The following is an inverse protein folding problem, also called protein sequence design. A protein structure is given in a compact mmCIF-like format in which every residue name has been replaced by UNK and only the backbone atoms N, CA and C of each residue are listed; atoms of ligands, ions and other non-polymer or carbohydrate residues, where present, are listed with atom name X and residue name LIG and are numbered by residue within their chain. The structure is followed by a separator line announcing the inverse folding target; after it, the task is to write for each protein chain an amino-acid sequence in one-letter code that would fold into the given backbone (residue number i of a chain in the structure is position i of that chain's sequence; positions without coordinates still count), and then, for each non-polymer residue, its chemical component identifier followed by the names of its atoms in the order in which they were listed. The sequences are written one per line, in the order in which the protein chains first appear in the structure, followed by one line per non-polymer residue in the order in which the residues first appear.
data_IF_295132663553
#
_entry.id   IF_295132663553
#
_cell.length_a   1.000
_cell.length_b   1.000
_cell.length_c   1.000
_cell.angle_alpha   90.00
_cell.angle_beta   90.00
_cell.angle_gamma   90.00
#
_symmetry.space_group_name_H-M   'P 1'
#
loop_
_entity.id
_entity.type
_entity.pdbx_description
1 polymer ?
#
# COMPACT_ATOMS: atom_id res chain seq x y z
N UNK A 1 25.27 6.94 -4.58
CA UNK A 1 24.71 5.44 -4.19
C UNK A 1 24.17 5.64 -2.45
N UNK A 2 24.93 5.38 -1.84
CA UNK A 2 24.86 5.57 -0.21
C UNK A 2 23.71 6.52 0.31
N UNK A 3 23.55 7.81 -0.29
CA UNK A 3 22.11 8.07 0.56
C UNK A 3 21.37 8.40 0.36
N UNK A 4 21.31 7.28 -0.71
CA UNK A 4 19.60 7.21 -1.35
C UNK A 4 19.02 5.97 -0.82
N UNK A 5 19.87 4.89 -0.20
CA UNK A 5 19.62 3.44 0.66
C UNK A 5 19.33 3.92 1.84
N UNK A 6 20.18 4.64 2.73
CA UNK A 6 19.54 5.20 3.93
C UNK A 6 18.58 6.30 4.06
N UNK A 7 17.99 6.89 3.12
CA UNK A 7 17.17 7.56 2.83
C UNK A 7 15.55 6.57 2.42
N UNK A 8 16.05 5.58 1.40
CA UNK A 8 14.64 4.56 1.31
C UNK A 8 14.49 3.83 2.82
N UNK A 9 15.60 3.67 3.56
CA UNK A 9 15.58 2.79 4.55
C UNK A 9 14.61 3.57 5.95
N UNK A 10 15.06 4.60 5.96
CA UNK A 10 14.07 6.00 6.92
C UNK A 10 12.86 5.75 6.36
N UNK A 11 12.52 5.96 5.02
CA UNK A 11 11.46 6.14 4.76
C UNK A 11 10.38 5.16 4.83
N UNK A 12 10.90 3.93 4.68
CA UNK A 12 10.38 2.11 5.16
C UNK A 12 9.71 2.09 6.64
N UNK A 13 10.67 2.44 7.62
CA UNK A 13 10.52 2.47 8.76
C UNK A 13 9.62 3.55 9.36
N UNK A 14 9.31 4.67 8.70
CA UNK A 14 8.61 5.47 9.06
C UNK A 14 7.22 4.91 8.54
N UNK A 15 6.72 4.33 7.50
CA UNK A 15 5.82 4.25 6.96
C UNK A 15 5.28 2.95 7.43
N UNK A 16 6.24 2.19 8.76
CA UNK A 16 6.18 0.42 8.95
C UNK A 16 5.38 1.34 10.26
N UNK A 17 6.07 2.42 11.15
CA UNK A 17 5.40 2.65 12.09
C UNK A 17 3.93 3.66 11.81
N UNK A 18 3.68 4.32 11.10
CA UNK A 18 2.63 4.37 10.30
C UNK A 18 1.51 3.65 10.62
N UNK A 19 1.31 2.39 9.44
CA UNK A 19 0.84 1.99 9.00
C UNK A 19 0.67 0.77 10.86
N UNK A 20 1.43 0.42 11.23
CA UNK A 20 1.74 0.12 12.74
C UNK A 20 0.49 0.42 13.57
N UNK A 21 0.64 1.64 13.49
CA UNK A 21 -0.18 2.80 14.20
C UNK A 21 -2.08 2.60 13.96
N UNK A 22 -2.19 2.54 12.68
CA UNK A 22 -3.43 2.45 12.25
C UNK A 22 -3.89 1.18 11.94
N UNK A 23 -3.05 0.01 12.29
CA UNK A 23 -3.61 -1.16 11.94
C UNK A 23 -4.22 -1.61 13.91
N UNK A 24 -3.29 -1.18 14.79
CA UNK A 24 -3.29 -1.85 16.03
C UNK A 24 -4.09 -1.15 16.42
N UNK A 25 -5.63 -1.18 16.28
CA UNK A 25 -6.75 -0.83 17.20
C UNK A 25 -7.06 -2.31 18.49
N UNK A 26 -6.52 -3.25 18.44
CA UNK A 26 -6.61 -4.50 19.09
C UNK A 26 -4.63 -5.07 20.03
N UNK A 27 -4.58 -5.07 20.80
CA UNK A 27 -3.41 -5.42 21.40
C UNK A 27 -2.96 -6.71 21.04
N UNK A 28 -3.56 -7.70 20.38
CA UNK A 28 -3.55 -8.76 19.98
C UNK A 28 -3.00 -9.01 18.66
N UNK A 29 -1.45 -9.63 18.44
CA UNK A 29 -0.78 -9.39 17.39
C UNK A 29 -1.30 -10.93 16.33
N UNK A 30 -2.15 -10.32 15.66
CA UNK A 30 -2.20 -11.58 14.35
C UNK A 30 -1.25 -11.06 13.40
N UNK A 31 -1.04 -12.49 12.79
CA UNK A 31 0.35 -12.88 12.32
C UNK A 31 -0.15 -11.76 10.70
N UNK A 32 -1.51 -11.53 10.64
CA UNK A 32 -2.00 -11.77 9.22
C UNK A 32 -1.98 -9.62 8.92
N UNK A 33 -2.02 -9.13 10.26
CA UNK A 33 -1.72 -7.70 10.21
C UNK A 33 -0.34 -7.74 10.09
N UNK A 34 0.96 -8.48 10.48
CA UNK A 34 2.26 -8.13 10.43
C UNK A 34 2.59 -7.95 9.35
N UNK A 35 1.60 -9.04 8.16
CA UNK A 35 1.60 -8.93 7.06
C UNK A 35 1.31 -8.28 5.94
N UNK A 36 0.61 -7.68 6.30
CA UNK A 36 -0.21 -6.26 6.05
C UNK A 36 0.46 -4.83 6.11
N UNK A 37 0.89 -4.64 7.20
CA UNK A 37 2.07 -3.29 7.68
C UNK A 37 3.11 -3.78 6.42
N UNK A 38 3.66 -4.94 7.02
CA UNK A 38 4.79 -5.00 5.57
C UNK A 38 4.40 -4.85 4.28
N UNK A 39 3.54 -5.10 3.81
CA UNK A 39 2.85 -4.69 2.42
C UNK A 39 2.81 -3.59 2.25
N UNK A 40 2.43 -2.95 2.88
CA UNK A 40 1.86 -1.31 2.66
C UNK A 40 2.66 -0.23 2.80
N UNK A 41 3.75 -0.77 4.00
CA UNK A 41 5.39 0.66 3.80
C UNK A 41 6.09 0.15 2.82
N UNK A 42 6.39 -1.60 2.24
CA UNK A 42 6.88 -1.87 0.78
C UNK A 42 6.26 -1.02 -0.15
N UNK A 43 4.76 -0.90 -0.47
CA UNK A 43 4.11 -0.42 -1.24
C UNK A 43 4.42 1.10 -1.53
N UNK A 44 4.09 1.99 -0.03
CA UNK A 44 4.45 3.09 -0.13
C UNK A 44 5.84 3.68 -0.53
N UNK A 45 6.96 3.13 0.06
CA UNK A 45 7.94 3.36 -0.50
C UNK A 45 8.71 3.35 -1.56
N UNK A 46 8.17 2.46 -2.55
CA UNK A 46 8.24 1.75 -3.81
C UNK A 46 7.82 2.94 -4.38
N UNK A 47 6.39 3.15 -4.28
CA UNK A 47 5.84 4.34 -4.97
C UNK A 47 6.45 5.79 -5.11
N UNK A 48 6.93 5.93 -3.92
CA UNK A 48 7.49 7.32 -3.63
C UNK A 48 9.08 7.52 -4.37
N UNK A 49 9.56 6.42 -4.00
CA UNK A 49 11.05 6.45 -4.48
C UNK A 49 10.76 5.91 -6.02
N UNK A 50 10.51 4.47 -6.87
CA UNK A 50 10.39 4.25 -8.40
C UNK A 50 9.37 5.03 -8.88
N UNK A 51 8.93 6.06 -9.65
CA UNK A 51 7.92 6.37 -10.51
C UNK A 51 7.33 5.44 -11.76
N UNK A 52 8.72 4.50 -12.12
CA UNK A 52 7.81 3.10 -13.00
C UNK A 52 7.52 2.43 -12.33
N UNK A 53 7.20 2.15 -10.87
CA UNK A 53 6.62 0.69 -10.42
C UNK A 53 5.28 1.14 -10.21
N UNK A 54 4.73 2.24 -10.39
CA UNK A 54 3.26 2.58 -9.88
C UNK A 54 2.41 1.85 -11.13
N UNK A 55 2.90 1.80 -12.09
CA UNK A 55 1.82 1.10 -12.75
C UNK A 55 2.02 -0.52 -12.82
N UNK A 56 3.39 -1.02 -12.07
CA UNK A 56 2.94 -2.44 -11.92
C UNK A 56 2.14 -2.66 -10.34
N UNK A 57 2.84 -2.06 -10.04
CA UNK A 57 2.00 -1.85 -8.43
C UNK A 57 0.23 -2.01 -8.40
N UNK A 58 -0.06 -0.97 -9.22
CA UNK A 58 -1.57 -1.09 -9.68
C UNK A 58 -2.05 -2.54 -10.73
N UNK A 59 -1.46 -2.47 -11.35
CA UNK A 59 -1.75 -4.39 -11.98
C UNK A 59 -1.45 -5.26 -11.22
N UNK A 60 -0.58 -5.29 -9.91
CA UNK A 60 -0.58 -6.11 -8.11
C UNK A 60 -1.85 -6.05 -8.08
N UNK A 61 -2.11 -4.67 -7.83
CA UNK A 61 -3.30 -4.34 -6.53
C UNK A 61 -4.59 -5.08 -7.40
N UNK A 62 -5.15 -4.35 -8.87
CA UNK A 62 -6.20 -4.94 -9.32
C UNK A 62 -6.12 -6.76 -9.59
N UNK A 63 -4.67 -6.85 -9.42
CA UNK A 63 -4.61 -8.71 -9.65
C UNK A 63 -5.32 -9.54 -8.38
N UNK A 64 -4.90 -8.60 -7.35
CA UNK A 64 -5.52 -9.39 -5.50
C UNK A 64 -6.41 -8.91 -5.77
N UNK A 65 -7.29 -7.84 -6.05
CA UNK A 65 -8.57 -8.15 -5.54
C UNK A 65 -9.58 -8.64 -6.69
N UNK A 66 -8.65 -9.30 -7.63
CA UNK A 66 -9.22 -10.41 -8.76
C UNK A 66 -9.60 -11.98 -8.23
N UNK A 67 -8.27 -11.75 -7.53
CA UNK A 67 -7.77 -12.91 -6.89
C UNK A 67 -8.94 -13.21 -5.76
N UNK A 68 -8.91 -12.03 -4.60
CA UNK A 68 -10.59 -11.74 -3.71
C UNK A 68 -11.53 -12.41 -4.37
N UNK A 69 -11.62 -11.87 -5.14
CA UNK A 69 -13.52 -12.41 -5.82
C UNK A 69 -13.15 -13.49 -6.12
N UNK A 70 -12.24 -14.82 -6.69
CA UNK A 70 -12.19 -15.56 -6.59
C UNK A 70 -11.99 -16.19 -5.49
N UNK A 71 -11.96 -16.27 -4.56
CA UNK A 71 -11.48 -16.96 -2.81
C UNK A 71 -13.08 -16.82 -2.66
N UNK A 72 -13.44 -15.53 -2.46
CA UNK A 72 -15.00 -15.10 -2.26
C UNK A 72 -15.88 -16.27 -2.69
N UNK A 73 -16.03 -16.53 -3.83
CA UNK A 73 -16.79 -17.28 -4.82
C UNK A 73 -16.30 -19.05 -3.86
N UNK A 74 -14.97 -19.54 -3.55
CA UNK A 74 -15.02 -20.49 -2.43
C UNK A 74 -15.29 -20.36 -1.28
N UNK A 75 -15.90 -19.66 -0.92
CA UNK A 75 -16.32 -19.38 0.68
C UNK A 75 -14.83 -19.35 1.53
N UNK A 76 -13.98 -18.78 1.10
CA UNK A 76 -12.69 -18.73 1.76
C UNK A 76 -12.55 -17.56 2.74
N UNK A 77 -13.50 -17.02 3.24
CA UNK A 77 -13.54 -15.77 3.92
C UNK A 77 -12.59 -15.05 3.95
N UNK A 78 -11.76 -15.81 5.02
CA UNK A 78 -10.08 -15.24 5.46
C UNK A 78 -9.43 -14.87 4.65
N UNK A 79 -9.14 -15.67 3.72
CA UNK A 79 -8.00 -15.63 2.49
C UNK A 79 -9.01 -14.31 1.69
N UNK A 80 -9.36 -14.50 0.94
CA UNK A 80 -10.71 -13.58 0.73
C UNK A 80 -10.55 -11.80 1.23
N UNK A 81 -10.67 -12.12 2.80
CA UNK A 81 -10.69 -10.68 3.25
C UNK A 81 -9.07 -9.95 3.02
N UNK A 82 -7.90 -11.07 3.41
CA UNK A 82 -6.85 -10.87 3.25
C UNK A 82 -6.28 -10.04 1.79
N UNK A 83 -6.59 -10.73 0.99
CA UNK A 83 -6.44 -10.20 -0.13
C UNK A 83 -6.95 -9.19 -0.91
N UNK A 84 -8.05 -8.48 -0.38
CA UNK A 84 -8.53 -7.53 -0.40
C UNK A 84 -8.17 -6.50 0.40
N UNK A 85 -8.25 -6.44 1.23
CA UNK A 85 -7.11 -5.16 2.60
C UNK A 85 -5.99 -5.04 1.36
N UNK A 86 -5.34 -6.10 1.22
CA UNK A 86 -3.96 -5.48 0.65
C UNK A 86 -4.47 -4.97 -0.85
N UNK A 87 -5.14 -5.51 -1.79
CA UNK A 87 -5.26 -5.15 -2.88
C UNK A 87 -5.75 -3.59 -2.78
N UNK A 88 -7.06 -3.82 -1.87
CA UNK A 88 -7.58 -1.72 -1.66
C UNK A 88 -6.66 -0.93 -0.88
N UNK A 89 -5.57 -1.52 -0.12
CA UNK A 89 -4.52 -0.87 0.46
C UNK A 89 -3.40 -0.14 0.33
N UNK A 90 -2.97 -1.25 -1.16
CA UNK A 90 -2.15 -0.67 -1.79
C UNK A 90 -2.85 0.50 -3.36
N UNK A 91 -4.03 -0.35 -3.83
CA UNK A 91 -4.71 1.02 -4.61
C UNK A 91 -4.59 2.86 -3.92
N UNK A 92 -4.74 2.73 -2.50
CA UNK A 92 -5.30 3.42 -2.08
C UNK A 92 -3.89 4.94 -2.19
N UNK A 93 -3.09 3.80 -1.33
CA UNK A 93 -1.51 4.32 -1.57
C UNK A 93 -0.94 4.87 -2.68
N UNK A 94 -1.37 4.04 -3.88
CA UNK A 94 -1.24 4.72 -4.92
C UNK A 94 -2.07 5.64 -5.64
N UNK A 95 -3.08 5.98 -5.49
CA UNK A 95 -4.15 7.14 -5.28
C UNK A 95 -3.53 8.63 -5.32
N UNK A 96 -3.40 8.20 -3.70
CA UNK A 96 -2.80 9.16 -2.65
C UNK A 96 -1.37 9.99 -3.23
N UNK A 97 -0.64 8.78 -3.98
CA UNK A 97 0.67 9.04 -4.71
C UNK A 97 0.71 10.07 -5.59
N UNK A 98 -0.28 10.25 -6.27
CA UNK A 98 -0.61 10.61 -7.52
C UNK A 98 -1.21 12.31 -7.09
N UNK A 99 -1.50 12.52 -5.75
CA UNK A 99 -2.12 13.82 -5.54
C UNK A 99 -1.10 15.21 -5.51
N UNK A 100 -0.09 15.11 -5.26
CA UNK A 100 1.10 16.14 -5.44
C UNK A 100 1.42 16.21 -7.30
N UNK A 101 1.10 15.63 -8.27
CA UNK A 101 1.00 15.89 -9.29
C UNK A 101 0.02 16.38 -10.26
N UNK A 102 -1.47 15.95 -9.34
CA UNK A 102 -2.69 16.85 -10.02
C UNK A 102 -2.10 18.46 -9.47
N UNK A 103 -1.95 18.52 -8.11
CA UNK A 103 -1.71 19.83 -7.46
C UNK A 103 -0.51 20.34 -8.12
N UNK A 104 0.58 20.10 -8.56
CA UNK A 104 1.75 20.84 -8.98
C UNK A 104 1.19 20.85 -11.09
N UNK A 105 0.74 20.29 -11.68
CA UNK A 105 0.35 20.09 -12.63
C UNK A 105 -0.68 21.20 -13.06
N UNK A 106 -1.41 21.98 -11.81
CA UNK A 106 -2.22 22.89 -11.93
C UNK A 106 -4.49 22.34 -12.41
N UNK A 107 -3.98 21.33 -12.39
CA UNK A 107 -5.51 20.64 -12.77
C UNK A 107 -6.47 20.93 -11.53
N UNK A 108 -5.72 21.18 -10.40
CA UNK A 108 -6.66 22.26 -9.17
C UNK A 108 -6.80 23.48 -9.28
N UNK A 109 -6.66 24.16 -9.93
CA UNK A 109 -6.61 25.45 -10.19
C UNK A 109 -7.70 26.43 -9.11
N UNK A 110 -6.64 26.92 -7.74
CA UNK A 110 -7.22 27.73 -7.19
C UNK A 110 -9.11 27.62 -6.76
N UNK A 111 -9.15 26.91 -5.62
CA UNK A 111 -10.17 27.12 -4.89
C UNK A 111 -9.95 28.10 -3.71
#
# INVERSE_FOLDING_TARGET
MIKSTVLTLGLFVVFMMLFLILEFDDLVLKSDLIISVLVFSLTATSCIMLVNTRKKLLIISIFLLILMYIFYLFNSLSLANLLGSLGFGMLVIIVLSYLPQFFKKGYIDKL
#
